data_IF_893346320660
#
_entry.id   IF_893346320660
#
_cell.length_a   1.000
_cell.length_b   1.000
_cell.length_c   1.000
_cell.angle_alpha   90.00
_cell.angle_beta   90.00
_cell.angle_gamma   90.00
#
_symmetry.space_group_name_H-M   'P 1'
#
loop_
_entity.id
_entity.type
_entity.pdbx_description
1 polymer ?
#
# COMPACT_ATOMS: atom_id res chain seq x y z
N UNK A 1 -13.34 15.49 24.24
CA UNK A 1 -12.27 14.70 24.17
C UNK A 1 -11.35 14.47 22.99
N UNK A 2 -11.98 14.63 21.60
CA UNK A 2 -11.60 14.61 20.52
C UNK A 2 -10.42 15.88 19.94
N UNK A 3 -10.43 16.70 20.39
CA UNK A 3 -9.42 18.27 20.33
C UNK A 3 -8.22 17.73 21.15
N UNK A 4 -8.06 17.32 22.36
CA UNK A 4 -6.61 17.15 22.76
C UNK A 4 -5.70 16.20 22.39
N UNK A 5 -6.08 15.49 21.61
CA UNK A 5 -5.76 14.58 20.72
C UNK A 5 -4.66 15.24 19.38
N UNK A 6 -6.04 16.09 19.12
CA UNK A 6 -5.22 16.63 17.65
C UNK A 6 -4.14 17.69 17.98
N UNK A 7 -4.48 18.22 19.04
CA UNK A 7 -2.87 18.81 19.28
C UNK A 7 -1.65 18.15 20.07
N UNK A 8 -1.79 17.18 20.58
CA UNK A 8 -0.51 16.44 20.73
C UNK A 8 0.13 15.17 19.47
N UNK A 9 -0.72 15.84 18.36
CA UNK A 9 0.10 14.71 17.03
C UNK A 9 0.40 15.98 16.38
N UNK A 10 0.69 17.17 16.50
CA UNK A 10 1.77 18.03 15.61
C UNK A 10 3.25 17.33 16.21
N UNK A 11 3.14 16.32 15.05
CA UNK A 11 5.13 15.75 15.19
C UNK A 11 5.26 17.00 14.38
N UNK A 12 5.75 18.39 14.70
CA UNK A 12 6.58 19.06 14.03
C UNK A 12 7.59 18.12 14.38
N UNK A 13 8.16 18.07 12.82
CA UNK A 13 9.77 17.28 12.71
C UNK A 13 10.54 18.11 11.43
N UNK A 14 11.65 18.68 11.91
CA UNK A 14 12.70 19.10 11.17
C UNK A 14 13.51 18.16 9.91
N UNK A 15 13.01 19.04 8.80
CA UNK A 15 13.61 18.69 7.67
C UNK A 15 14.08 19.89 6.75
N UNK A 16 15.55 18.73 6.49
CA UNK A 16 16.87 19.63 5.64
C UNK A 16 16.31 20.20 4.35
N UNK A 17 16.20 21.36 3.89
CA UNK A 17 15.96 21.78 2.63
C UNK A 17 16.87 22.39 2.17
N UNK A 18 17.19 21.56 0.39
CA UNK A 18 18.09 22.69 -0.03
C UNK A 18 17.64 23.38 -0.95
N UNK A 19 17.61 24.67 -1.11
CA UNK A 19 17.24 26.07 -1.41
C UNK A 19 17.90 25.91 -2.90
N UNK A 20 17.38 26.57 -3.96
CA UNK A 20 17.88 26.91 -4.96
C UNK A 20 19.51 27.67 -5.06
N UNK A 21 19.77 28.08 -4.54
CA UNK A 21 21.24 28.74 -4.13
C UNK A 21 22.59 27.83 -3.41
N UNK A 22 21.75 26.71 -3.46
CA UNK A 22 22.75 25.43 -2.14
C UNK A 22 22.70 25.31 -1.15
N UNK A 23 21.81 26.38 0.13
CA UNK A 23 21.96 26.72 0.86
C UNK A 23 20.94 25.16 1.78
N UNK A 24 21.52 25.07 2.97
CA UNK A 24 20.68 23.98 3.51
C UNK A 24 19.87 24.65 4.54
N UNK A 25 18.74 24.14 4.77
CA UNK A 25 17.72 25.45 5.43
C UNK A 25 17.36 24.08 6.38
N UNK A 26 17.14 24.06 8.09
CA UNK A 26 16.37 23.40 8.65
C UNK A 26 14.55 24.24 8.74
N UNK A 27 13.61 23.69 8.39
CA UNK A 27 12.33 23.70 7.92
C UNK A 27 11.62 22.66 8.77
N UNK A 28 10.35 23.35 9.38
CA UNK A 28 9.20 22.52 10.11
C UNK A 28 8.46 21.77 8.85
N UNK A 29 8.05 20.36 9.24
CA UNK A 29 7.74 19.78 8.25
C UNK A 29 6.30 20.48 8.00
N UNK A 30 5.43 21.54 8.99
CA UNK A 30 4.26 22.26 8.51
C UNK A 30 4.50 23.43 7.17
N UNK A 31 5.87 23.63 7.25
CA UNK A 31 6.07 24.71 5.83
C UNK A 31 6.59 24.39 4.77
N UNK A 32 6.68 23.13 4.39
CA UNK A 32 6.93 22.33 2.83
C UNK A 32 5.76 22.35 2.65
N UNK A 33 6.39 22.60 1.03
CA UNK A 33 5.32 23.13 -0.01
C UNK A 33 5.98 22.43 -0.74
N UNK A 34 5.00 21.84 -2.27
CA UNK A 34 5.05 21.06 -3.28
C UNK A 34 5.86 21.76 -4.46
N UNK A 35 7.79 21.42 -4.61
CA UNK A 35 8.75 21.70 -4.82
C UNK A 35 9.91 22.01 -4.00
N UNK A 36 9.67 22.11 -3.25
CA UNK A 36 10.83 21.82 -2.06
C UNK A 36 11.38 21.01 -2.68
N UNK A 37 12.94 21.02 -2.27
CA UNK A 37 13.88 20.03 -2.48
C UNK A 37 14.38 19.49 -1.10
N UNK A 38 13.92 18.10 -0.60
CA UNK A 38 14.49 17.85 0.32
C UNK A 38 15.98 17.19 0.64
N UNK A 39 16.61 17.31 1.52
CA UNK A 39 18.08 16.65 2.03
C UNK A 39 17.36 15.37 3.03
N UNK A 40 17.72 14.06 2.32
CA UNK A 40 17.78 12.82 2.49
C UNK A 40 18.54 12.53 3.67
N UNK A 41 18.21 11.97 4.85
CA UNK A 41 19.57 11.68 5.99
C UNK A 41 20.02 10.59 5.60
N UNK A 42 21.38 9.77 5.36
CA UNK A 42 22.16 9.07 5.14
C UNK A 42 21.99 7.90 6.52
N UNK A 43 21.88 8.24 7.32
CA UNK A 43 21.55 7.31 8.94
C UNK A 43 19.91 6.89 9.10
N UNK A 44 18.83 7.26 7.72
CA UNK A 44 17.64 6.75 7.89
C UNK A 44 16.71 8.10 8.23
N UNK A 45 15.59 8.14 8.48
CA UNK A 45 14.36 8.58 9.09
C UNK A 45 13.39 9.11 8.81
N UNK A 46 12.22 9.11 9.40
CA UNK A 46 10.34 9.02 8.88
C UNK A 46 10.43 10.19 7.66
N UNK A 47 10.05 9.50 6.96
CA UNK A 47 9.01 10.87 5.56
C UNK A 47 8.22 11.34 6.12
N UNK A 48 8.13 12.93 6.25
CA UNK A 48 7.26 13.21 7.17
C UNK A 48 6.21 13.72 5.60
N UNK A 49 6.77 13.82 4.09
CA UNK A 49 5.58 14.26 3.12
C UNK A 49 5.74 12.94 1.71
N UNK A 50 5.02 13.54 0.97
CA UNK A 50 5.11 12.39 -0.22
C UNK A 50 6.38 13.29 -1.39
N UNK A 51 7.50 12.67 -1.14
CA UNK A 51 8.72 13.43 -2.60
C UNK A 51 8.75 12.38 -3.51
N UNK A 52 9.18 12.78 -4.71
CA UNK A 52 10.32 12.30 -6.13
C UNK A 52 11.37 12.00 -5.50
N UNK A 53 12.06 11.07 -5.62
CA UNK A 53 13.93 11.33 -5.75
C UNK A 53 14.24 11.35 -7.14
N UNK A 54 15.12 12.52 -6.59
CA UNK A 54 15.73 12.98 -8.05
C UNK A 54 17.39 12.66 -8.03
N UNK A 55 17.76 12.56 -7.08
CA UNK A 55 19.42 12.55 -6.75
C UNK A 55 19.57 11.22 -5.57
N UNK A 56 20.35 9.97 -6.64
CA UNK A 56 20.71 9.25 -5.48
C UNK A 56 19.73 7.49 -5.92
N UNK A 57 19.55 6.56 -4.41
CA UNK A 57 19.25 6.11 -4.16
C UNK A 57 18.71 6.07 -2.42
N UNK A 58 17.53 5.11 -2.26
CA UNK A 58 17.42 4.77 -0.59
C UNK A 58 16.52 3.64 -0.80
N UNK A 59 16.71 3.55 0.90
CA UNK A 59 15.80 1.88 0.90
C UNK A 59 15.36 2.52 1.77
N UNK A 60 13.24 1.95 1.90
CA UNK A 60 12.44 2.65 2.60
C UNK A 60 11.82 1.41 3.16
N UNK A 61 11.26 1.61 4.22
CA UNK A 61 10.43 0.44 4.64
C UNK A 61 8.98 1.35 4.49
N UNK A 62 8.54 0.58 3.54
CA UNK A 62 6.66 1.09 3.68
C UNK A 62 5.77 -0.28 4.23
N UNK A 63 6.25 -0.68 4.78
CA UNK A 63 5.19 -1.37 6.30
C UNK A 63 4.30 -0.87 6.46
N UNK A 64 4.07 0.75 7.18
CA UNK A 64 3.01 1.22 7.42
C UNK A 64 2.04 1.67 6.37
N UNK A 65 2.64 1.66 5.05
CA UNK A 65 1.47 1.72 3.89
C UNK A 65 0.77 0.08 2.90
N UNK A 66 1.80 -0.79 3.14
CA UNK A 66 1.95 -2.01 2.50
C UNK A 66 1.07 -3.11 3.53
N UNK A 67 1.78 -2.83 4.89
CA UNK A 67 1.69 -3.89 5.97
C UNK A 67 2.76 -5.20 5.75
N UNK A 68 3.98 -4.55 4.35
CA UNK A 68 5.12 -5.98 4.57
C UNK A 68 6.34 -5.02 5.31
N UNK A 69 7.04 -5.90 5.77
CA UNK A 69 8.22 -5.42 6.57
C UNK A 69 9.53 -5.93 5.47
N UNK A 70 9.30 -5.66 4.25
CA UNK A 70 10.43 -6.04 3.54
C UNK A 70 10.66 -4.59 2.68
N UNK A 71 12.13 -4.44 3.04
CA UNK A 71 12.73 -3.21 2.58
C UNK A 71 12.72 -3.07 0.95
N UNK A 72 11.68 -1.72 0.68
CA UNK A 72 12.02 -1.83 -0.66
C UNK A 72 12.61 -0.63 -1.31
N UNK A 73 14.06 -1.17 -2.47
CA UNK A 73 14.63 0.01 -3.16
C UNK A 73 13.82 1.04 -4.18
N UNK A 74 14.43 2.12 -3.78
CA UNK A 74 14.09 3.41 -4.51
C UNK A 74 15.29 4.02 -5.26
N UNK A 75 14.91 4.34 -6.37
CA UNK A 75 15.80 5.25 -7.01
C UNK A 75 15.68 6.31 -7.78
N UNK A 76 16.48 7.14 -7.73
CA UNK A 76 16.00 8.63 -8.68
C UNK A 76 15.40 8.42 -10.17
N UNK A 77 14.73 9.63 -10.43
CA UNK A 77 13.95 9.37 -11.27
C UNK A 77 14.34 9.99 -12.68
N UNK A 78 14.70 9.42 -13.70
CA UNK A 78 15.24 9.12 -14.81
C UNK A 78 15.40 10.34 -15.33
N UNK A 79 15.79 10.89 -16.10
CA UNK A 79 16.11 12.17 -17.08
C UNK A 79 15.09 11.99 -18.63
N UNK A 80 14.33 12.55 -19.09
CA UNK A 80 13.83 12.48 -19.98
C UNK A 80 12.52 11.48 -19.59
N UNK A 81 11.94 10.92 -18.18
CA UNK A 81 10.44 10.62 -17.90
C UNK A 81 9.30 12.03 -18.06
N UNK A 82 8.47 11.29 -19.05
CA UNK A 82 7.36 12.15 -19.56
C UNK A 82 6.46 12.96 -17.99
N UNK A 83 5.24 13.64 -17.91
CA UNK A 83 4.83 14.28 -16.73
C UNK A 83 4.78 13.28 -15.61
N UNK A 84 5.55 13.53 -14.78
CA UNK A 84 5.15 12.71 -13.41
C UNK A 84 4.26 12.50 -12.79
N UNK A 85 4.25 11.09 -12.44
CA UNK A 85 2.99 10.43 -12.25
C UNK A 85 3.04 9.64 -11.08
N UNK A 86 2.50 9.97 -9.99
CA UNK A 86 2.97 8.99 -8.46
C UNK A 86 2.79 7.50 -8.56
N UNK A 87 1.70 7.27 -9.44
CA UNK A 87 1.15 5.53 -9.24
C UNK A 87 2.20 5.03 -10.36
N UNK A 88 2.52 5.21 -11.68
CA UNK A 88 3.30 5.13 -12.36
C UNK A 88 4.79 4.87 -12.04
N UNK A 89 5.10 6.27 -11.26
CA UNK A 89 6.82 6.38 -10.85
C UNK A 89 6.77 5.70 -9.56
N UNK A 90 5.95 4.61 -8.90
CA UNK A 90 5.89 4.00 -7.38
C UNK A 90 7.42 4.05 -6.84
N UNK A 91 8.61 3.72 -7.97
CA UNK A 91 9.64 3.06 -7.60
C UNK A 91 10.55 4.45 -7.17
N UNK A 92 10.14 5.30 -7.80
CA UNK A 92 10.84 6.93 -7.53
C UNK A 92 10.17 7.72 -6.42
N UNK A 93 8.80 7.27 -5.88
CA UNK A 93 8.46 8.00 -4.97
C UNK A 93 9.03 7.37 -3.87
N UNK A 94 8.93 8.24 -2.95
CA UNK A 94 8.74 8.03 -0.90
C UNK A 94 7.40 8.98 -0.46
N UNK A 95 7.03 7.94 -0.11
CA UNK A 95 5.48 8.42 0.71
C UNK A 95 5.46 8.81 1.91
N UNK A 96 4.67 9.60 2.32
CA UNK A 96 4.68 9.94 4.08
C UNK A 96 4.10 9.01 4.83
N UNK A 97 5.10 8.92 6.20
CA UNK A 97 5.20 8.16 6.88
C UNK A 97 5.80 6.84 6.38
N UNK A 98 6.27 6.32 5.50
CA UNK A 98 7.41 5.36 5.24
C UNK A 98 8.81 5.62 6.37
N UNK A 99 9.49 4.72 6.17
CA UNK A 99 10.84 4.99 7.26
C UNK A 99 12.16 4.69 6.40
N UNK A 100 12.58 5.78 5.99
CA UNK A 100 13.77 5.87 5.38
C UNK A 100 14.94 4.54 6.27
N UNK A 101 15.34 3.71 5.57
CA UNK A 101 16.16 3.29 6.42
C UNK A 101 17.87 3.22 5.94
N UNK A 102 18.29 3.70 4.88
CA UNK A 102 19.51 3.95 4.26
C UNK A 102 19.29 4.98 3.30
N UNK A 103 19.92 6.15 2.70
CA UNK A 103 19.98 6.96 1.58
C UNK A 103 21.38 7.01 1.15
N UNK A 104 21.83 6.19 0.03
CA UNK A 104 23.12 6.92 -0.49
C UNK A 104 22.75 7.63 -1.85
N UNK A 105 24.07 8.67 -2.11
CA UNK A 105 24.08 9.58 -3.29
C UNK A 105 25.09 8.73 -4.54
N UNK A 106 24.43 8.83 -5.81
CA UNK A 106 24.98 8.32 -6.45
C UNK A 106 25.97 9.19 -6.95
N UNK A 107 26.05 10.91 -6.73
CA UNK A 107 26.53 12.06 -7.65
C UNK A 107 26.49 13.15 -6.17
N UNK A 108 27.72 13.46 -6.15
CA UNK A 108 27.78 14.78 -4.67
C UNK A 108 27.37 14.03 -3.38
N UNK A 109 27.24 15.29 -2.68
CA UNK A 109 27.29 14.49 -0.93
C UNK A 109 26.02 14.29 -0.39
N UNK A 110 25.04 14.68 -1.14
CA UNK A 110 23.74 14.57 -0.38
C UNK A 110 22.35 13.98 -1.86
N UNK A 111 21.92 13.30 -0.96
CA UNK A 111 20.38 12.21 -1.15
C UNK A 111 19.38 13.56 -1.62
N UNK A 112 18.55 13.95 -2.60
CA UNK A 112 18.26 14.83 -2.83
C UNK A 112 16.66 14.17 -3.72
N UNK A 113 15.39 14.52 -2.97
CA UNK A 113 13.86 14.20 -3.00
C UNK A 113 13.48 15.74 -2.81
N UNK A 114 12.49 15.52 -3.98
CA UNK A 114 11.41 16.92 -4.54
C UNK A 114 10.51 16.70 -3.70
N UNK A 115 9.42 17.32 -3.32
CA UNK A 115 8.16 17.17 -2.59
C UNK A 115 7.35 17.34 -3.60
N UNK A 116 6.53 16.17 -3.79
CA UNK A 116 5.25 16.38 -4.75
C UNK A 116 3.92 16.60 -4.06
N UNK A 117 3.87 16.02 -2.75
CA UNK A 117 2.55 16.54 -2.32
C UNK A 117 2.85 17.30 -0.59
N UNK A 118 2.69 17.90 0.11
CA UNK A 118 2.47 17.83 0.96
C UNK A 118 0.93 17.48 1.69
N UNK A 119 1.60 15.71 2.02
CA UNK A 119 0.74 15.11 3.08
C UNK A 119 1.15 15.41 4.44
N UNK A 120 0.26 16.29 5.38
CA UNK A 120 0.31 17.05 6.31
C UNK A 120 0.34 15.36 7.41
N UNK A 121 1.10 14.86 8.42
CA UNK A 121 1.61 13.98 9.03
C UNK A 121 -0.61 13.68 9.51
N UNK A 122 -1.34 14.42 9.52
CA UNK A 122 -2.63 14.34 10.28
C UNK A 122 -3.48 13.72 8.89
N UNK A 123 -3.64 14.17 7.79
CA UNK A 123 -3.87 13.01 6.39
C UNK A 123 -3.89 11.56 6.82
N UNK A 124 -2.23 11.17 6.74
CA UNK A 124 -2.09 9.67 6.54
C UNK A 124 -2.07 9.36 8.19
N UNK A 125 -2.51 9.95 9.03
CA UNK A 125 -3.91 8.43 10.31
C UNK A 125 -4.99 9.31 10.16
N UNK A 126 -5.29 10.25 9.41
CA UNK A 126 -6.63 10.42 9.19
C UNK A 126 -7.50 9.60 8.00
N UNK A 127 -6.69 9.34 7.05
CA UNK A 127 -6.97 8.69 5.62
C UNK A 127 -5.97 7.21 5.88
N UNK A 128 -6.32 6.04 6.56
CA UNK A 128 -5.26 4.67 5.63
C UNK A 128 -6.16 5.02 4.58
N UNK A 129 -4.78 5.25 3.43
CA UNK A 129 -4.59 5.12 1.72
C UNK A 129 -5.81 3.45 1.82
N UNK A 130 -6.82 3.34 1.55
CA UNK A 130 -7.09 2.14 1.41
C UNK A 130 -6.55 1.09 0.74
N UNK A 131 -5.55 0.12 0.87
CA UNK A 131 -4.93 -1.16 0.97
C UNK A 131 -5.46 -1.44 -0.72
N UNK A 132 -4.69 -1.24 -1.60
CA UNK A 132 -5.30 -1.15 -2.85
C UNK A 132 -6.21 -2.41 -3.01
N UNK A 133 -7.13 -2.62 -3.52
CA UNK A 133 -8.60 -3.13 -3.82
C UNK A 133 -7.69 -4.23 -4.98
N UNK A 134 -6.87 -4.81 -5.00
CA UNK A 134 -6.29 -5.36 -6.37
C UNK A 134 -6.87 -7.06 -5.95
N UNK A 135 -6.35 -7.30 -4.78
CA UNK A 135 -6.44 -8.47 -4.00
C UNK A 135 -7.63 -9.12 -3.87
N UNK A 136 -8.70 -8.16 -3.69
CA UNK A 136 -9.90 -8.59 -3.52
C UNK A 136 -10.45 -9.17 -5.18
N UNK A 137 -10.03 -7.74 -5.91
CA UNK A 137 -10.90 -8.02 -7.44
C UNK A 137 -10.08 -9.68 -7.71
N UNK A 138 -9.05 -10.18 -7.74
CA UNK A 138 -8.52 -11.85 -7.79
C UNK A 138 -9.28 -12.77 -7.22
N UNK A 139 -9.54 -12.19 -6.16
CA UNK A 139 -9.82 -13.34 -4.72
C UNK A 139 -11.59 -13.16 -5.39
N UNK A 140 -12.31 -12.81 -5.62
CA UNK A 140 -13.32 -12.72 -5.92
C UNK A 140 -13.80 -13.45 -7.05
N UNK A 141 -12.52 -13.30 -8.46
CA UNK A 141 -12.70 -13.92 -9.45
C UNK A 141 -12.26 -15.42 -9.02
N UNK A 142 -11.50 -16.01 -8.07
CA UNK A 142 -11.14 -17.34 -7.88
C UNK A 142 -12.80 -18.00 -7.08
N UNK A 143 -13.50 -17.31 -5.67
CA UNK A 143 -14.78 -17.45 -5.26
C UNK A 143 -16.00 -17.80 -6.41
N UNK A 144 -15.75 -16.68 -7.54
CA UNK A 144 -16.63 -17.22 -8.84
C UNK A 144 -16.63 -18.41 -9.66
N UNK A 145 -15.61 -18.70 -9.96
CA UNK A 145 -14.87 -20.17 -9.85
C UNK A 145 -14.99 -21.48 -9.52
N UNK A 146 -14.81 -21.40 -7.95
CA UNK A 146 -15.35 -22.03 -7.17
C UNK A 146 -17.07 -22.51 -6.84
N UNK A 147 -17.37 -21.53 -7.13
CA UNK A 147 -19.27 -21.31 -7.41
C UNK A 147 -19.72 -22.01 -8.11
N UNK A 148 -19.14 -22.21 -9.40
CA UNK A 148 -19.20 -22.65 -10.58
C UNK A 148 -19.48 -24.13 -10.70
N UNK A 149 -18.33 -24.22 -10.06
CA UNK A 149 -17.84 -25.96 -9.81
C UNK A 149 -18.84 -26.11 -9.00
N UNK A 150 -18.95 -25.65 -8.17
CA UNK A 150 -20.13 -26.00 -6.80
C UNK A 150 -21.35 -26.80 -7.26
N UNK A 151 -22.26 -25.77 -8.30
CA UNK A 151 -23.21 -25.86 -8.96
C UNK A 151 -23.10 -27.15 -9.85
N UNK A 152 -22.11 -26.80 -10.60
CA UNK A 152 -21.84 -28.06 -11.24
C UNK A 152 -21.68 -29.09 -11.08
N UNK A 153 -21.13 -29.63 -9.76
CA UNK A 153 -21.02 -30.70 -8.61
C UNK A 153 -22.58 -31.04 -7.76
N UNK A 154 -22.97 -30.00 -7.65
CA UNK A 154 -24.28 -30.04 -7.46
C UNK A 154 -25.72 -30.64 -8.02
N UNK A 155 -25.64 -30.17 -9.30
CA UNK A 155 -26.51 -30.80 -10.35
C UNK A 155 -26.31 -31.90 -11.16
N UNK A 156 -24.91 -32.54 -10.93
CA UNK A 156 -24.59 -33.68 -11.14
C UNK A 156 -24.62 -34.49 -10.22
N UNK A 157 -24.97 -34.40 -9.07
CA UNK A 157 -25.43 -35.03 -8.02
C UNK A 157 -26.57 -35.39 -7.95
N UNK A 158 -27.14 -34.14 -7.92
CA UNK A 158 -29.08 -34.64 -7.74
C UNK A 158 -29.43 -35.38 -9.36
N UNK A 159 -28.73 -35.66 -10.26
CA UNK A 159 -29.34 -36.45 -11.61
C UNK A 159 -28.86 -37.58 -11.05
N UNK A 160 -27.48 -38.13 -10.38
CA UNK A 160 -27.59 -39.22 -10.40
C UNK A 160 -28.27 -39.80 -8.88
N UNK A 161 -28.69 -39.44 -8.09
CA UNK A 161 -29.49 -39.58 -6.73
C UNK A 161 -30.85 -40.10 -7.40
N UNK A 162 -31.33 -38.97 -8.61
CA UNK A 162 -32.80 -39.31 -9.23
C UNK A 162 -32.56 -40.43 -9.78
N UNK A 163 -31.39 -40.84 -10.66
CA UNK A 163 -31.48 -41.96 -11.41
C UNK A 163 -31.64 -43.37 -10.82
N UNK A 164 -30.81 -43.01 -9.34
CA UNK A 164 -30.79 -43.97 -8.35
C UNK A 164 -32.11 -44.45 -7.45
N UNK A 165 -33.31 -43.39 -7.61
CA UNK A 165 -34.09 -43.39 -6.72
C UNK A 165 -34.19 -43.05 -5.37
N UNK A 166 -33.53 -42.89 -4.77
CA UNK A 166 -33.18 -42.55 -3.78
C UNK A 166 -33.82 -41.14 -3.10
N UNK A 167 -34.59 -41.52 -1.84
CA UNK A 167 -35.45 -40.60 -0.85
C UNK A 167 -34.84 -39.25 -1.00
N UNK A 168 -36.40 -38.70 -1.01
CA UNK A 168 -35.61 -36.94 -1.01
C UNK A 168 -34.84 -36.21 -0.06
N UNK A 169 -35.06 -37.24 1.21
CA UNK A 169 -34.45 -36.65 2.58
C UNK A 169 -32.79 -36.61 2.07
N UNK A 170 -32.21 -37.98 1.89
CA UNK A 170 -30.36 -38.20 1.54
C UNK A 170 -30.24 -37.02 0.10
N UNK A 171 -31.11 -36.92 -0.44
CA UNK A 171 -31.04 -35.60 -1.70
C UNK A 171 -30.47 -34.29 -0.95
N UNK A 172 -31.24 -33.87 -0.31
CA UNK A 172 -30.93 -32.64 0.27
C UNK A 172 -29.97 -32.28 1.25
N UNK A 173 -30.02 -33.73 2.13
CA UNK A 173 -28.58 -33.31 3.06
C UNK A 173 -27.11 -33.71 2.18
N UNK A 174 -27.46 -34.45 1.53
CA UNK A 174 -26.37 -34.36 0.14
C UNK A 174 -25.54 -33.19 -0.36
N UNK A 175 -26.65 -32.56 -0.52
CA UNK A 175 -26.69 -31.40 -1.85
C UNK A 175 -25.91 -30.34 -0.52
N UNK A 176 -26.45 -30.25 0.75
CA UNK A 176 -25.80 -29.02 1.49
C UNK A 176 -24.56 -29.73 1.98
N UNK A 177 -24.32 -30.69 2.51
CA UNK A 177 -22.89 -31.21 2.45
C UNK A 177 -21.60 -30.71 0.99
N UNK A 178 -22.19 -31.33 0.29
CA UNK A 178 -21.37 -30.40 -1.16
C UNK A 178 -21.47 -29.20 -1.09
N UNK A 179 -22.08 -27.96 -0.84
CA UNK A 179 -21.94 -27.06 -0.64
C UNK A 179 -20.92 -26.55 0.30
N UNK A 180 -21.24 -27.24 1.42
CA UNK A 180 -20.34 -26.52 2.28
C UNK A 180 -18.81 -27.53 2.20
N UNK A 181 -18.28 -28.45 1.68
CA UNK A 181 -16.96 -28.95 0.97
C UNK A 181 -16.22 -27.92 0.40
N UNK A 182 -17.33 -27.25 -0.82
CA UNK A 182 -16.61 -26.37 -1.85
C UNK A 182 -16.47 -24.67 -1.25
N UNK A 183 -17.70 -24.70 -0.54
CA UNK A 183 -17.11 -23.09 0.11
C UNK A 183 -16.62 -23.49 1.94
N UNK A 184 -15.22 -23.82 2.57
CA UNK A 184 -14.84 -24.02 3.61
C UNK A 184 -15.35 -22.45 4.18
N UNK A 185 -16.20 -22.90 5.39
CA UNK A 185 -16.28 -21.28 6.42
C UNK A 185 -14.75 -21.09 6.74
N UNK A 186 -13.83 -21.27 6.77
CA UNK A 186 -12.15 -20.49 6.70
C UNK A 186 -12.10 -19.83 5.94
N UNK A 187 -12.83 -20.19 4.22
CA UNK A 187 -12.72 -19.14 3.39
C UNK A 187 -12.67 -17.06 3.73
N UNK A 188 -13.82 -17.02 4.45
CA UNK A 188 -14.12 -15.53 4.77
C UNK A 188 -13.15 -15.04 5.85
N UNK A 189 -12.67 -16.27 6.63
CA UNK A 189 -11.91 -15.51 7.91
C UNK A 189 -10.23 -15.36 7.11
N UNK A 190 -9.65 -16.07 6.14
CA UNK A 190 -8.57 -16.17 5.55
C UNK A 190 -8.30 -14.81 4.71
N UNK A 191 -9.50 -13.83 4.50
CA UNK A 191 -9.51 -13.33 2.91
C UNK A 191 -9.55 -11.56 3.81
#
# INVERSE_FOLDING_TARGET
QSQTLRDMVKLSMRVCVCRPGGEEEWVDSSELVPGDCLVLPQEGGLMPCDAALVAGECMVNESSLTGESIPVLKTALPEGLGPYCAETHRRHTLFCGTLILQARAYVGPHVLAVVTRTGGLVSSILHPRPINFKFYKHSMKFVAALSVLALLGTIYSIFILYRNRVPLNEIVIRALDLVTVVVPPALPAAM
#
